data_IF_541256800745
#
_entry.id   IF_541256800745
#
_cell.length_a   1.000
_cell.length_b   1.000
_cell.length_c   1.000
_cell.angle_alpha   90.00
_cell.angle_beta   90.00
_cell.angle_gamma   90.00
#
_symmetry.space_group_name_H-M   'P 1'
#
loop_
_entity.id
_entity.type
_entity.pdbx_description
1 polymer ?
#
# COMPACT_ATOMS: atom_id res chain seq x y z
N UNK A 1 10.12 -4.05 8.85
CA UNK A 1 9.10 -4.04 9.02
C UNK A 1 7.57 -3.82 7.92
N UNK A 2 7.57 -4.74 7.07
CA UNK A 2 7.30 -4.08 5.86
C UNK A 2 5.67 -4.21 6.42
N UNK A 3 4.98 -2.63 6.04
CA UNK A 3 3.57 -2.49 5.95
C UNK A 3 2.95 -2.84 4.53
N UNK A 4 1.80 -3.55 5.23
CA UNK A 4 0.73 -3.82 3.33
C UNK A 4 -0.82 -2.65 4.02
N UNK A 5 -1.19 -1.93 2.77
CA UNK A 5 -2.07 -1.62 2.84
C UNK A 5 -3.22 -2.02 1.93
N UNK A 6 -4.45 -2.67 2.56
CA UNK A 6 -5.52 -2.92 1.51
C UNK A 6 -6.13 -2.08 1.18
N UNK A 7 -6.14 -1.10 -0.05
CA UNK A 7 -7.21 0.11 -0.07
C UNK A 7 -5.78 1.23 -0.42
N UNK A 8 -5.67 2.25 -1.50
CA UNK A 8 -5.03 3.02 -1.57
C UNK A 8 -5.77 4.67 -1.86
N UNK A 9 -6.84 4.60 -0.94
CA UNK A 9 -7.09 5.96 -1.03
C UNK A 9 -6.73 6.76 -0.07
N UNK A 10 -7.64 7.85 0.17
CA UNK A 10 -7.61 9.37 1.07
C UNK A 10 -6.89 8.88 2.48
N UNK A 11 -7.06 7.55 2.97
CA UNK A 11 -6.77 7.34 4.10
C UNK A 11 -5.40 7.11 4.03
N UNK A 12 -5.21 5.77 3.37
CA UNK A 12 -3.85 4.96 2.90
C UNK A 12 -2.84 6.14 2.56
N UNK A 13 -3.25 7.04 1.65
CA UNK A 13 -2.19 7.98 1.40
C UNK A 13 -1.78 8.99 2.37
N UNK A 14 -2.75 9.52 3.13
CA UNK A 14 -2.31 10.47 4.43
C UNK A 14 -0.98 9.87 4.96
N UNK A 15 -1.71 8.39 5.66
CA UNK A 15 -1.21 7.45 6.51
C UNK A 15 0.24 7.24 5.65
N UNK A 16 0.81 6.88 4.63
CA UNK A 16 2.20 6.27 4.04
C UNK A 16 2.46 7.73 3.66
N UNK A 17 1.97 8.86 3.59
CA UNK A 17 2.83 9.99 3.59
C UNK A 17 3.46 10.37 4.83
N UNK A 18 2.56 10.39 5.78
CA UNK A 18 2.72 10.18 7.18
C UNK A 18 4.06 9.68 8.07
N UNK A 19 4.19 8.04 7.76
CA UNK A 19 4.80 7.68 8.02
C UNK A 19 6.77 7.49 7.13
N UNK A 20 6.29 8.33 5.81
CA UNK A 20 7.98 8.98 5.24
C UNK A 20 8.71 7.72 4.62
N UNK A 21 8.18 6.08 4.27
CA UNK A 21 8.43 5.21 4.54
C UNK A 21 7.46 4.20 3.05
N UNK A 22 8.60 3.11 2.65
CA UNK A 22 7.92 2.58 1.54
C UNK A 22 6.82 1.53 2.15
N UNK A 23 5.60 1.20 1.38
CA UNK A 23 4.42 0.54 1.84
C UNK A 23 4.09 -0.80 0.56
N UNK A 24 3.63 -1.75 0.62
CA UNK A 24 2.92 -2.44 0.21
C UNK A 24 1.86 -1.90 -0.04
N UNK A 25 0.81 -1.82 -1.32
CA UNK A 25 -0.07 -1.40 -1.40
C UNK A 25 -1.04 -2.65 -2.64
N UNK A 26 -2.18 -2.19 -2.41
CA UNK A 26 -3.46 -2.95 -3.38
C UNK A 26 -4.96 -1.62 -3.53
N UNK A 27 -4.95 -2.16 -4.10
CA UNK A 27 -6.62 -1.22 -4.46
C UNK A 27 -7.69 -2.45 -5.66
N UNK A 28 -8.66 -1.98 -5.48
CA UNK A 28 -9.69 -2.60 -6.10
C UNK A 28 -9.20 -1.42 -7.69
N UNK A 29 -8.76 -0.95 -7.43
CA UNK A 29 -8.44 0.40 -9.25
C UNK A 29 -6.59 0.25 -8.99
N UNK A 30 -6.38 -0.78 -9.99
CA UNK A 30 -4.44 -1.11 -9.56
C UNK A 30 -3.81 0.35 -10.00
N UNK A 31 -4.38 1.60 -11.02
CA UNK A 31 -3.61 2.47 -10.90
C UNK A 31 -3.43 3.24 -9.65
N UNK A 32 -4.65 3.25 -8.93
CA UNK A 32 -4.21 4.09 -7.11
C UNK A 32 -3.20 3.58 -6.76
N UNK A 33 -3.13 2.37 -6.34
CA UNK A 33 -2.24 1.18 -5.88
C UNK A 33 -1.16 2.05 -6.33
N UNK A 34 -0.62 1.40 -7.83
CA UNK A 34 0.45 1.97 -8.18
C UNK A 34 0.99 3.82 -8.18
N UNK A 35 0.08 4.66 -8.23
CA UNK A 35 -0.04 5.91 -8.12
C UNK A 35 0.73 6.46 -6.46
N UNK A 36 0.64 5.37 -5.61
CA UNK A 36 0.79 5.31 -3.86
C UNK A 36 1.80 4.94 -4.09
N UNK A 37 2.55 3.80 -4.48
CA UNK A 37 3.18 3.08 -4.41
C UNK A 37 4.52 4.04 -5.10
N UNK A 38 4.66 4.66 -6.25
CA UNK A 38 5.09 5.57 -7.24
C UNK A 38 5.64 6.87 -6.24
N UNK A 39 4.82 7.21 -5.34
CA UNK A 39 5.07 8.52 -4.68
C UNK A 39 5.57 7.97 -3.17
N UNK A 40 5.53 6.92 -2.78
CA UNK A 40 5.96 6.93 -1.44
C UNK A 40 7.69 5.56 -1.70
N UNK A 41 7.97 5.10 -3.30
CA UNK A 41 9.07 4.71 -3.29
C UNK A 41 8.65 3.13 -2.54
N UNK A 42 6.83 2.51 -2.72
CA UNK A 42 6.57 1.27 -2.28
C UNK A 42 6.32 0.66 -3.48
N UNK A 43 5.55 -0.58 -3.49
CA UNK A 43 5.18 -1.30 -4.24
C UNK A 43 3.63 -1.49 -4.10
N UNK A 44 3.23 -1.52 -5.81
CA UNK A 44 1.86 -2.56 -5.67
C UNK A 44 1.78 -3.42 -6.14
N UNK A 45 0.77 -4.24 -5.93
CA UNK A 45 1.06 -5.64 -5.82
C UNK A 45 -0.58 -5.87 -6.05
N UNK A 46 -0.96 -7.36 -7.28
CA UNK A 46 -2.12 -7.95 -8.12
C UNK A 46 -3.04 -7.91 -6.93
N UNK A 47 -3.19 -8.63 -5.77
CA UNK A 47 -4.39 -9.14 -4.72
C UNK A 47 -3.76 -8.70 -3.43
N UNK A 48 -4.83 -8.77 -2.80
CA UNK A 48 -5.07 -8.57 -1.42
C UNK A 48 -4.43 -9.62 -0.50
N UNK A 49 -4.62 -11.20 -1.31
CA UNK A 49 -3.65 -12.34 -0.48
C UNK A 49 -2.34 -11.86 -0.52
N UNK A 50 -1.57 -11.51 -1.92
CA UNK A 50 -0.39 -11.46 -2.14
C UNK A 50 0.20 -10.55 -1.08
N UNK A 51 -0.57 -9.15 -0.59
CA UNK A 51 -0.04 -8.30 0.37
C UNK A 51 -0.23 -8.97 1.40
N UNK A 52 -1.41 -9.65 2.10
CA UNK A 52 -1.38 -9.92 3.21
C UNK A 52 -0.18 -11.37 3.61
N UNK A 53 0.36 -11.80 2.82
CA UNK A 53 1.44 -12.86 2.70
C UNK A 53 2.66 -11.98 2.81
N UNK A 54 2.92 -10.87 2.47
CA UNK A 54 4.27 -10.27 2.37
C UNK A 54 4.25 -9.17 3.48
N UNK A 55 3.34 -9.15 3.83
CA UNK A 55 3.29 -7.82 4.78
C UNK A 55 3.62 -8.24 6.37
N UNK A 56 4.18 -7.98 7.05
CA UNK A 56 4.46 -7.96 8.90
C UNK A 56 2.96 -7.58 9.35
N UNK A 57 2.69 -6.52 9.28
CA UNK A 57 0.95 -5.44 9.71
C UNK A 57 0.53 -5.19 8.55
N UNK A 58 -1.12 -5.47 8.48
CA UNK A 58 -1.93 -5.38 7.64
C UNK A 58 -2.90 -4.33 7.94
N UNK A 59 -2.83 -2.71 7.28
CA UNK A 59 -3.96 -1.97 7.63
C UNK A 59 -5.35 -2.17 7.05
N UNK A 60 -6.17 -1.95 6.70
CA UNK A 60 -7.82 -1.92 5.87
C UNK A 60 -7.71 -0.62 5.89
#
# INVERSE_FOLDING_TARGET
MQVGLIGSGNMARGMARGWGRPVLCTDVLPERAQALADEVGGEAVATNAELAGRADLVVL
#
